data_IF_364692022700
#
_entry.id   IF_364692022700
#
_cell.length_a   1.000
_cell.length_b   1.000
_cell.length_c   1.000
_cell.angle_alpha   90.00
_cell.angle_beta   90.00
_cell.angle_gamma   90.00
#
_symmetry.space_group_name_H-M   'P 1'
#
loop_
_entity.id
_entity.type
_entity.pdbx_description
1 polymer ?
#
# COMPACT_ATOMS: atom_id res chain seq x y z
N UNK A 1 -28.04 -7.71 -37.14
CA UNK A 1 -29.45 -8.01 -36.08
C UNK A 1 -28.23 -7.69 -35.18
N UNK A 2 -26.71 -8.27 -35.07
CA UNK A 2 -26.14 -8.56 -34.28
C UNK A 2 -24.73 -7.53 -34.05
N UNK A 3 -24.50 -6.38 -34.20
CA UNK A 3 -24.55 -5.23 -34.22
C UNK A 3 -25.02 -4.18 -32.73
N UNK A 4 -25.94 -4.53 -33.40
CA UNK A 4 -27.29 -3.91 -32.05
C UNK A 4 -27.26 -4.69 -30.43
N UNK A 5 -26.81 -5.74 -30.81
CA UNK A 5 -26.64 -6.74 -29.48
C UNK A 5 -25.59 -6.45 -28.68
N UNK A 6 -24.73 -6.17 -29.74
CA UNK A 6 -22.79 -6.13 -28.96
C UNK A 6 -23.00 -4.50 -28.17
N UNK A 7 -23.88 -3.63 -29.06
CA UNK A 7 -23.63 -2.29 -28.27
C UNK A 7 -24.85 -2.36 -27.05
N UNK A 8 -26.07 -3.15 -26.82
CA UNK A 8 -26.74 -2.97 -25.69
C UNK A 8 -25.45 -3.76 -24.92
N UNK A 9 -25.10 -4.71 -25.16
CA UNK A 9 -24.60 -5.82 -23.96
C UNK A 9 -23.61 -4.82 -23.42
N UNK A 10 -22.34 -3.60 -24.38
CA UNK A 10 -21.66 -2.83 -23.97
C UNK A 10 -22.35 -1.70 -23.36
N UNK A 11 -23.23 -1.18 -23.23
CA UNK A 11 -24.25 -0.22 -22.53
C UNK A 11 -24.68 -0.96 -21.05
N UNK A 12 -25.02 -2.04 -21.14
CA UNK A 12 -25.68 -2.54 -19.64
C UNK A 12 -24.29 -2.93 -19.00
N UNK A 13 -22.99 -2.97 -19.61
CA UNK A 13 -21.77 -3.32 -18.82
C UNK A 13 -21.36 -1.79 -18.13
N UNK A 14 -21.31 -0.94 -19.31
CA UNK A 14 -21.04 0.65 -18.87
C UNK A 14 -21.84 1.55 -17.58
N UNK A 15 -22.95 0.66 -17.81
CA UNK A 15 -24.31 1.18 -16.62
C UNK A 15 -23.80 0.40 -15.17
N UNK A 16 -23.62 -0.98 -15.20
CA UNK A 16 -22.86 -1.67 -14.21
C UNK A 16 -21.41 -0.86 -14.08
N UNK A 17 -20.41 -0.81 -14.30
CA UNK A 17 -19.29 -0.11 -14.15
C UNK A 17 -19.39 1.15 -13.52
N UNK A 18 -19.99 2.02 -14.15
CA UNK A 18 -20.39 3.38 -13.77
C UNK A 18 -21.37 3.77 -12.22
N UNK A 19 -21.95 2.69 -11.87
CA UNK A 19 -23.20 2.06 -11.39
C UNK A 19 -22.08 2.18 -9.95
N UNK A 20 -21.26 1.09 -10.39
CA UNK A 20 -20.12 0.84 -9.08
C UNK A 20 -19.32 1.50 -8.83
N UNK A 21 -18.44 2.74 -9.41
CA UNK A 21 -17.17 3.35 -9.47
C UNK A 21 -17.62 4.88 -8.69
N UNK A 22 -18.68 5.25 -7.68
CA UNK A 22 -18.55 5.97 -6.79
C UNK A 22 -17.49 5.65 -5.30
N UNK A 23 -17.60 4.37 -4.79
CA UNK A 23 -17.30 4.02 -3.87
C UNK A 23 -15.93 3.36 -4.04
N UNK A 24 -15.45 3.05 -5.22
CA UNK A 24 -14.11 2.46 -5.61
C UNK A 24 -12.31 3.23 -5.39
N UNK A 25 -12.65 4.95 -6.47
CA UNK A 25 -11.83 5.23 -5.72
C UNK A 25 -11.81 5.84 -4.57
N UNK A 26 -12.86 6.14 -3.52
CA UNK A 26 -12.58 6.78 -2.59
C UNK A 26 -11.84 5.23 -1.42
N UNK A 27 -12.36 4.31 -1.88
CA UNK A 27 -12.05 3.02 -0.83
C UNK A 27 -10.27 2.78 -1.53
N UNK A 28 -10.23 2.86 -2.22
CA UNK A 28 -8.47 2.70 -2.75
C UNK A 28 -7.70 3.99 -2.18
N UNK A 29 -8.57 5.51 -2.26
CA UNK A 29 -7.30 6.48 -1.82
C UNK A 29 -7.27 6.33 -0.01
N UNK A 30 -8.99 5.59 0.66
CA UNK A 30 -8.36 5.74 2.02
C UNK A 30 -7.69 4.31 2.34
N UNK A 31 -7.78 3.39 1.51
CA UNK A 31 -6.42 2.28 1.41
C UNK A 31 -5.95 2.32 1.09
N UNK A 32 -5.02 3.20 0.22
CA UNK A 32 -3.53 3.82 0.05
C UNK A 32 -3.13 5.10 1.14
N UNK A 33 -4.03 5.37 2.07
CA UNK A 33 -3.52 6.38 3.21
C UNK A 33 -3.18 5.06 4.27
N UNK A 34 -3.84 4.51 4.05
CA UNK A 34 -4.15 3.45 5.20
C UNK A 34 -2.48 2.33 5.25
N UNK A 35 -2.31 1.97 3.88
CA UNK A 35 -0.98 1.30 3.77
C UNK A 35 0.07 1.82 3.85
N UNK A 36 0.21 3.45 3.65
CA UNK A 36 1.26 3.81 3.80
C UNK A 36 1.32 4.35 5.27
N UNK A 37 0.30 4.95 6.49
CA UNK A 37 0.66 4.89 7.73
C UNK A 37 1.24 3.55 8.37
N UNK A 38 0.85 2.57 7.44
CA UNK A 38 1.22 0.88 8.05
C UNK A 38 2.76 0.91 8.17
N UNK A 39 3.04 0.78 6.39
CA UNK A 39 4.52 1.05 5.59
C UNK A 39 5.55 1.99 7.20
N UNK A 40 5.29 3.16 7.49
CA UNK A 40 5.81 4.33 7.98
C UNK A 40 6.07 3.66 9.70
N UNK A 41 5.13 3.10 10.09
CA UNK A 41 5.20 3.01 11.28
C UNK A 41 5.60 1.34 11.73
N UNK A 42 5.45 0.73 10.65
CA UNK A 42 6.35 -0.72 9.98
C UNK A 42 7.88 -0.08 10.52
N UNK A 43 8.20 0.83 9.65
CA UNK A 43 9.62 1.12 9.53
C UNK A 43 9.98 1.88 10.67
N UNK A 44 9.36 2.37 11.60
CA UNK A 44 9.96 3.26 12.48
C UNK A 44 9.68 2.14 13.72
N UNK A 45 9.17 1.33 13.57
CA UNK A 45 9.64 0.08 14.59
C UNK A 45 10.41 -0.86 14.02
N UNK A 46 10.93 -0.89 12.83
CA UNK A 46 12.23 -1.13 12.38
C UNK A 46 13.13 -0.84 12.71
N UNK A 47 13.33 0.80 12.59
CA UNK A 47 14.33 1.29 13.19
C UNK A 47 14.76 1.78 14.41
N UNK A 48 13.67 1.17 15.47
CA UNK A 48 13.47 1.30 16.76
C UNK A 48 14.55 0.23 17.01
N UNK A 49 13.60 -0.76 16.26
CA UNK A 49 14.13 -2.22 17.06
C UNK A 49 16.29 -2.12 16.43
N UNK A 50 16.50 -1.55 15.34
CA UNK A 50 17.39 -1.57 15.11
C UNK A 50 18.38 -0.79 15.44
N UNK A 51 17.88 0.50 16.27
CA UNK A 51 18.40 1.52 17.09
C UNK A 51 18.40 1.20 18.27
N UNK A 52 17.75 0.52 18.92
CA UNK A 52 17.72 -0.88 20.29
C UNK A 52 18.64 -1.20 20.03
N UNK A 53 19.20 -2.15 19.41
CA UNK A 53 19.90 -3.34 19.00
C UNK A 53 21.35 -2.38 19.03
N UNK A 54 21.57 -1.20 17.99
CA UNK A 54 22.49 -0.64 18.15
C UNK A 54 23.27 -0.30 19.22
N UNK A 55 22.58 0.60 20.34
CA UNK A 55 22.55 0.81 21.60
C UNK A 55 23.12 0.02 22.61
N UNK A 56 21.97 -1.75 22.28
CA UNK A 56 22.74 -2.67 23.43
C UNK A 56 24.20 -3.67 22.91
N UNK A 57 24.33 -3.26 21.85
CA UNK A 57 26.08 -3.64 21.20
C UNK A 57 27.37 -3.38 21.88
N UNK A 58 27.80 -3.81 23.18
CA UNK A 58 29.26 -3.59 23.19
C UNK A 58 29.82 -2.43 22.46
N UNK A 59 31.45 -1.89 22.87
CA UNK A 59 31.93 -1.11 22.36
C UNK A 59 32.23 -1.69 21.49
N UNK A 60 33.07 -2.68 21.06
CA UNK A 60 33.88 -3.69 20.05
C UNK A 60 32.67 -4.01 18.78
N UNK A 61 31.45 -4.44 19.36
CA UNK A 61 30.78 -5.02 17.97
C UNK A 61 30.17 -3.56 17.44
N UNK A 62 29.93 -2.27 18.30
CA UNK A 62 29.53 -0.72 17.44
C UNK A 62 30.68 -0.76 16.69
N UNK A 63 31.98 -1.06 16.86
CA UNK A 63 32.94 -0.54 15.70
C UNK A 63 33.10 -1.55 14.53
N UNK A 64 33.12 -2.72 14.72
CA UNK A 64 33.13 -3.62 14.02
C UNK A 64 31.98 -3.81 13.29
N UNK A 65 30.80 -3.13 13.20
CA UNK A 65 29.47 -2.83 12.47
C UNK A 65 29.65 -1.40 11.65
N UNK A 66 30.40 -0.62 11.84
CA UNK A 66 30.48 0.56 11.54
C UNK A 66 31.24 0.26 10.40
N UNK A 67 32.56 -0.70 10.53
CA UNK A 67 33.75 -0.72 9.28
C UNK A 67 33.22 -1.71 8.43
N UNK A 68 31.75 -2.04 8.39
CA UNK A 68 31.11 -2.64 7.31
C UNK A 68 30.57 -1.75 6.10
#
# INVERSE_FOLDING_TARGET
MEVKSYQSQAESLLKEYILADPFVPYTSIAGSIFACKTVYDLAQLISAVHFKCYSSFSSIQRVEWSNR
#
